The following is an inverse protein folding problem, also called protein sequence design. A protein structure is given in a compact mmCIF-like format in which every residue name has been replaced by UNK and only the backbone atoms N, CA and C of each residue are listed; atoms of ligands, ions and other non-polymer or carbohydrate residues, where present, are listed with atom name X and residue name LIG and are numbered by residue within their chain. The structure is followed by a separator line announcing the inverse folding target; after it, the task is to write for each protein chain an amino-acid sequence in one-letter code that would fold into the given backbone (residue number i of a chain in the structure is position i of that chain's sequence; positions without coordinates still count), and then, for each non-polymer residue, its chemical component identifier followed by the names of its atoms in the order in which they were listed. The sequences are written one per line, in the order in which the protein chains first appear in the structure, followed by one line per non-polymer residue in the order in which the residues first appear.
data_IF_454126949171
#
_entry.id   IF_454126949171
#
_cell.length_a   1.000
_cell.length_b   1.000
_cell.length_c   1.000
_cell.angle_alpha   90.00
_cell.angle_beta   90.00
_cell.angle_gamma   90.00
#
_symmetry.space_group_name_H-M   'P 1'
#
loop_
_entity.id
_entity.type
_entity.pdbx_description
1 polymer ?
#
# COMPACT_ATOMS: atom_id res chain seq x y z
N UNK A 1 2.54 9.82 -11.48
CA UNK A 1 2.44 8.87 -10.45
C UNK A 1 3.21 7.94 -11.11
N UNK A 2 3.59 7.43 -9.79
CA UNK A 2 4.86 6.32 -9.70
C UNK A 2 4.34 5.17 -8.97
N UNK A 3 4.18 4.11 -8.93
CA UNK A 3 4.06 3.15 -8.44
C UNK A 3 5.30 1.85 -8.20
N UNK A 4 5.95 1.85 -7.12
CA UNK A 4 7.58 0.92 -7.23
C UNK A 4 6.78 -0.63 -7.09
N UNK A 5 8.06 -1.36 -7.11
CA UNK A 5 7.37 -2.79 -6.62
C UNK A 5 7.03 -3.14 -5.85
N UNK A 6 6.85 -4.46 -4.50
CA UNK A 6 6.29 -4.10 -3.60
C UNK A 6 7.88 -5.06 -3.12
N UNK A 7 8.36 -4.68 -1.90
CA UNK A 7 9.50 -5.12 -1.27
C UNK A 7 9.49 -5.01 0.17
N UNK A 8 10.20 -6.32 0.74
CA UNK A 8 9.87 -6.89 2.11
C UNK A 8 9.79 -5.49 3.16
N UNK A 9 9.23 -5.82 4.02
CA UNK A 9 9.52 -5.03 5.51
C UNK A 9 10.70 -5.64 6.14
N UNK A 10 11.28 -4.47 7.06
CA UNK A 10 12.58 -4.82 7.80
C UNK A 10 12.46 -6.21 8.52
N UNK A 11 11.48 -6.47 8.85
CA UNK A 11 11.03 -7.97 9.38
C UNK A 11 9.91 -8.60 8.56
N UNK A 12 10.60 -9.26 7.54
CA UNK A 12 9.55 -10.04 6.45
C UNK A 12 8.97 -11.31 6.84
N UNK A 13 8.90 -11.85 7.71
CA UNK A 13 8.23 -12.74 8.37
C UNK A 13 8.16 -12.77 9.72
N UNK A 14 7.02 -12.66 10.08
CA UNK A 14 6.20 -12.77 11.54
C UNK A 14 4.39 -13.14 11.73
N UNK A 15 5.17 -14.27 12.66
CA UNK A 15 3.70 -14.86 12.83
C UNK A 15 3.63 -16.10 11.92
N UNK A 16 4.14 -16.46 11.15
CA UNK A 16 3.40 -17.02 9.65
C UNK A 16 3.26 -16.28 8.53
N UNK A 17 3.41 -15.06 9.08
CA UNK A 17 2.72 -14.19 7.53
C UNK A 17 4.46 -13.99 6.98
N UNK A 18 4.11 -13.67 5.89
CA UNK A 18 5.25 -12.63 4.94
C UNK A 18 4.48 -11.08 4.82
N UNK A 19 5.42 -10.29 5.38
CA UNK A 19 5.75 -8.54 5.25
C UNK A 19 5.79 -7.91 4.35
N UNK A 20 4.96 -7.36 3.39
CA UNK A 20 5.71 -6.54 2.24
C UNK A 20 5.32 -5.12 2.26
N UNK A 21 5.38 -4.13 2.05
CA UNK A 21 4.80 -2.64 1.83
C UNK A 21 4.75 -2.44 -0.15
N UNK A 22 4.56 -1.41 -0.55
CA UNK A 22 4.61 -0.78 -2.31
C UNK A 22 4.37 0.61 -1.90
N UNK A 23 5.13 1.51 -2.31
CA UNK A 23 5.26 2.35 -2.40
C UNK A 23 4.77 3.10 -3.64
N UNK A 24 3.67 4.22 -2.83
CA UNK A 24 3.44 5.19 -4.28
C UNK A 24 3.64 6.52 -4.16
N UNK A 25 4.10 7.29 -5.03
CA UNK A 25 4.46 8.53 -5.57
C UNK A 25 3.70 9.40 -6.50
N UNK A 26 3.37 10.52 -5.98
CA UNK A 26 3.32 11.78 -6.74
C UNK A 26 4.21 13.09 -6.43
N UNK A 27 3.88 13.96 -7.69
CA UNK A 27 4.15 14.86 -7.37
C UNK A 27 2.88 16.07 -7.03
N UNK A 28 1.83 15.43 -7.41
CA UNK A 28 0.29 16.35 -6.83
C UNK A 28 0.11 15.57 -5.99
N UNK A 29 -0.46 16.44 -4.62
CA UNK A 29 -1.20 15.55 -3.86
C UNK A 29 -2.27 15.36 -3.82
N UNK A 30 -3.13 15.86 -4.99
CA UNK A 30 -4.54 15.84 -5.86
C UNK A 30 -4.77 14.58 -6.19
N UNK A 31 -3.43 14.36 -7.29
CA UNK A 31 -3.64 12.94 -8.13
C UNK A 31 -3.36 11.60 -7.18
N UNK A 32 -2.70 11.76 -6.22
CA UNK A 32 -2.22 11.04 -5.49
C UNK A 32 -3.91 10.21 -4.29
N UNK A 33 -4.71 11.33 -4.30
CA UNK A 33 -6.09 11.33 -3.33
C UNK A 33 -6.89 10.63 -4.11
N UNK A 34 -7.28 11.32 -5.53
CA UNK A 34 -7.88 10.76 -6.39
C UNK A 34 -7.81 9.12 -6.75
N UNK A 35 -6.65 8.90 -6.53
CA UNK A 35 -6.15 7.49 -7.11
C UNK A 35 -6.37 6.19 -5.77
N UNK A 36 -6.14 7.09 -5.00
CA UNK A 36 -6.22 6.15 -3.75
C UNK A 36 -7.97 6.14 -3.55
N UNK A 37 -8.46 6.66 -4.08
CA UNK A 37 -9.81 6.47 -3.59
C UNK A 37 -10.54 5.54 -4.21
N UNK A 38 -10.05 5.75 -5.53
CA UNK A 38 -10.56 4.45 -6.91
C UNK A 38 -9.52 3.63 -6.25
N UNK A 39 -8.60 3.17 -5.76
CA UNK A 39 -7.92 1.95 -5.62
C UNK A 39 -8.10 0.94 -4.04
N UNK A 40 -8.34 2.25 -3.15
CA UNK A 40 -8.86 1.82 -2.06
C UNK A 40 -10.74 0.36 -1.98
N UNK A 41 -11.38 1.61 -2.88
CA UNK A 41 -12.62 0.77 -3.56
C UNK A 41 -12.19 -0.67 -4.26
N UNK A 42 -11.30 -0.77 -5.30
CA UNK A 42 -11.03 -2.06 -6.22
C UNK A 42 -10.52 -2.66 -5.12
N UNK A 43 -9.69 -2.33 -3.97
CA UNK A 43 -8.71 -3.23 -2.76
C UNK A 43 -9.65 -4.08 -2.14
N UNK A 44 -11.38 -3.31 -1.60
CA UNK A 44 -12.16 -3.90 -0.96
C UNK A 44 -12.78 -4.75 -1.91
N UNK A 45 -13.37 -4.43 -3.40
CA UNK A 45 -13.73 -5.84 -3.59
C UNK A 45 -13.14 -7.11 -4.25
N UNK A 46 -11.57 -6.31 -4.23
CA UNK A 46 -10.92 -7.99 -4.56
C UNK A 46 -10.84 -9.00 -3.19
N UNK A 47 -11.61 -10.08 -3.25
CA UNK A 47 -11.56 -11.33 -2.12
C UNK A 47 -10.07 -11.39 -1.72
N UNK A 48 -9.39 -10.64 -1.62
CA UNK A 48 -8.07 -11.31 -1.17
C UNK A 48 -7.85 -11.94 0.12
N UNK A 49 -8.55 -13.05 0.44
CA UNK A 49 -9.00 -13.57 1.72
C UNK A 49 -7.47 -14.13 2.20
N UNK A 50 -6.16 -14.43 1.62
CA UNK A 50 -4.91 -14.82 2.79
C UNK A 50 -4.29 -12.85 3.05
N UNK A 51 -4.68 -11.72 2.51
CA UNK A 51 -3.73 -11.02 2.65
C UNK A 51 -4.57 -9.59 3.61
N UNK A 52 -3.51 -9.26 4.67
CA UNK A 52 -3.85 -8.10 5.50
C UNK A 52 -3.56 -7.20 5.08
N UNK A 53 -4.05 -5.69 4.30
CA UNK A 53 -3.50 -4.67 4.15
C UNK A 53 -4.15 -3.19 4.73
N UNK A 54 -3.44 -2.53 4.81
CA UNK A 54 -3.60 -1.01 5.09
C UNK A 54 -3.09 0.25 4.21
N UNK A 55 -3.51 1.23 4.31
CA UNK A 55 -2.71 1.91 3.20
C UNK A 55 -2.68 3.76 4.32
N UNK A 56 -1.94 3.39 4.47
CA UNK A 56 -1.00 4.44 4.97
C UNK A 56 -0.31 5.88 4.24
N UNK A 57 -1.39 7.43 4.29
CA UNK A 57 -0.96 8.39 3.23
C UNK A 57 -0.11 9.78 4.19
N UNK A 58 0.87 10.14 3.67
CA UNK A 58 2.14 10.94 4.42
C UNK A 58 2.63 9.77 5.64
N UNK A 59 3.30 9.33 5.79
CA UNK A 59 3.93 8.60 7.02
C UNK A 59 4.51 9.31 7.69
N UNK A 60 4.39 9.60 9.00
CA UNK A 60 5.18 10.30 9.78
C UNK A 60 6.81 10.14 10.02
N UNK A 61 7.35 8.89 9.54
CA UNK A 61 8.73 8.19 9.40
C UNK A 61 9.27 8.00 8.48
N UNK A 62 11.11 8.02 8.98
CA UNK A 62 11.77 7.75 8.33
C UNK A 62 12.55 6.90 9.49
#
# INVERSE_FOLDING_TARGET
MIVFDPVPMSLPRLGGWERAHLLLQSRSRRALQNFLREWSQALYNLKAGAVRWHIEVDPLEF
#
